data_IF_848248199707
#
_entry.id   IF_848248199707
#
_cell.length_a   1.000
_cell.length_b   1.000
_cell.length_c   1.000
_cell.angle_alpha   90.00
_cell.angle_beta   90.00
_cell.angle_gamma   90.00
#
_symmetry.space_group_name_H-M   'P 1'
#
loop_
_entity.id
_entity.type
_entity.pdbx_description
1 polymer ?
#
# COMPACT_ATOMS: atom_id res chain seq x y z
N UNK A 1 8.44 48.18 -30.53
CA UNK A 1 7.45 47.58 -29.94
C UNK A 1 6.91 46.61 -30.68
N UNK A 2 7.10 45.60 -30.94
CA UNK A 2 6.77 44.30 -31.35
C UNK A 2 7.17 42.89 -31.12
N UNK A 3 6.15 42.14 -30.49
CA UNK A 3 6.15 41.40 -29.31
C UNK A 3 6.82 39.82 -30.04
N UNK A 4 7.81 39.31 -29.17
CA UNK A 4 7.91 37.76 -29.21
C UNK A 4 6.66 37.09 -28.47
N UNK A 5 6.26 36.09 -28.99
CA UNK A 5 6.71 34.58 -28.85
C UNK A 5 6.03 33.79 -29.86
N UNK A 6 6.81 32.14 -30.36
CA UNK A 6 5.98 31.90 -31.16
C UNK A 6 5.06 30.82 -30.18
N UNK A 7 3.92 29.55 -30.40
CA UNK A 7 4.27 28.32 -30.44
C UNK A 7 2.64 27.63 -29.64
N UNK A 8 2.57 26.72 -30.22
CA UNK A 8 1.49 25.72 -29.76
C UNK A 8 0.29 25.88 -29.75
N UNK A 9 -0.54 25.19 -30.79
CA UNK A 9 -1.78 24.90 -31.13
C UNK A 9 -1.68 23.90 -32.24
N UNK A 10 -2.01 22.19 -32.11
CA UNK A 10 -2.91 21.42 -32.84
C UNK A 10 -2.64 20.13 -32.58
N UNK A 11 -3.44 19.86 -31.64
CA UNK A 11 -4.64 18.25 -31.66
C UNK A 11 -3.92 17.35 -32.08
N UNK A 12 -3.50 16.04 -31.71
CA UNK A 12 -4.33 15.01 -31.30
C UNK A 12 -4.73 14.43 -30.42
N UNK A 13 -5.87 13.80 -30.47
CA UNK A 13 -6.54 13.02 -29.15
C UNK A 13 -5.83 12.37 -28.96
N UNK A 14 -5.88 11.63 -27.50
CA UNK A 14 -6.24 10.09 -26.89
C UNK A 14 -6.66 10.63 -25.34
N UNK A 15 -8.26 10.24 -25.47
CA UNK A 15 -8.89 10.50 -24.02
C UNK A 15 -8.18 8.71 -23.12
N UNK A 16 -7.10 9.05 -22.53
CA UNK A 16 -7.06 7.90 -22.03
C UNK A 16 -7.30 8.18 -20.28
N UNK A 17 -9.05 7.71 -20.04
CA UNK A 17 -9.34 7.56 -18.99
C UNK A 17 -8.31 6.77 -18.66
N UNK A 18 -7.60 6.52 -17.30
CA UNK A 18 -6.65 5.58 -16.42
C UNK A 18 -7.35 6.17 -15.20
N UNK A 19 -8.12 5.48 -14.60
CA UNK A 19 -8.16 5.28 -13.03
C UNK A 19 -7.48 6.28 -11.99
N UNK A 20 -8.24 6.84 -11.56
CA UNK A 20 -7.48 7.34 -10.36
C UNK A 20 -7.34 5.89 -8.92
N UNK A 21 -5.84 5.90 -8.83
CA UNK A 21 -5.54 5.66 -7.84
C UNK A 21 -4.31 5.83 -7.35
N UNK A 22 -4.28 6.88 -6.58
CA UNK A 22 -3.14 7.34 -5.47
C UNK A 22 -2.10 7.17 -6.22
N UNK A 23 -1.73 8.97 -6.41
CA UNK A 23 -0.54 9.68 -6.45
C UNK A 23 0.42 9.27 -5.71
N UNK A 24 1.50 9.02 -5.86
CA UNK A 24 3.20 9.29 -5.25
C UNK A 24 3.71 9.79 -6.51
N UNK A 25 4.30 10.86 -7.01
CA UNK A 25 5.03 11.54 -7.87
C UNK A 25 6.10 11.54 -8.03
N UNK A 26 7.13 11.36 -8.76
CA UNK A 26 8.18 11.76 -9.42
C UNK A 26 8.95 10.64 -9.12
N UNK A 27 10.02 9.69 -9.48
CA UNK A 27 11.22 9.42 -10.35
C UNK A 27 11.56 7.81 -10.84
N UNK A 28 11.94 8.10 -11.86
CA UNK A 28 11.90 6.93 -13.12
C UNK A 28 12.18 5.62 -12.48
N UNK A 29 11.48 4.73 -11.30
CA UNK A 29 11.68 3.80 -10.99
C UNK A 29 10.26 2.90 -10.62
N UNK A 30 9.93 1.68 -11.54
CA UNK A 30 8.93 1.35 -11.88
C UNK A 30 8.65 0.57 -9.66
N UNK A 31 7.99 1.40 -9.22
CA UNK A 31 7.25 0.78 -7.89
C UNK A 31 6.12 -0.11 -8.31
N UNK A 32 6.10 -1.43 -8.15
CA UNK A 32 5.07 -2.62 -8.46
C UNK A 32 4.22 -2.01 -6.97
N UNK A 33 2.76 -2.19 -7.19
CA UNK A 33 2.12 -2.63 -6.05
C UNK A 33 2.03 -3.87 -5.59
N UNK A 34 2.48 -4.54 -4.45
CA UNK A 34 1.98 -5.72 -4.43
C UNK A 34 0.53 -6.07 -4.62
N UNK A 35 0.56 -7.76 -4.74
CA UNK A 35 -0.61 -8.30 -4.20
C UNK A 35 -1.23 -8.31 -2.72
N UNK A 36 -2.00 -7.70 -2.47
CA UNK A 36 -2.69 -7.75 -0.66
C UNK A 36 -4.10 -8.09 -0.72
N UNK A 37 -4.30 -8.92 0.31
CA UNK A 37 -5.39 -9.48 0.95
C UNK A 37 -5.53 -9.11 2.26
N UNK A 38 -6.86 -8.28 2.53
CA UNK A 38 -7.31 -8.00 4.21
C UNK A 38 -8.51 -8.76 4.54
N UNK A 39 -7.87 -9.67 5.14
CA UNK A 39 -9.14 -10.58 5.96
C UNK A 39 -9.40 -10.02 7.41
N UNK A 40 -10.58 -10.06 7.39
CA UNK A 40 -11.15 -9.96 9.25
C UNK A 40 -11.38 -11.10 9.70
N UNK A 41 -11.34 -11.03 10.66
CA UNK A 41 -11.53 -12.20 11.87
C UNK A 41 -12.05 -12.09 13.34
N UNK A 42 -13.01 -12.00 14.04
CA UNK A 42 -14.06 -13.14 13.45
C UNK A 42 -14.82 -12.43 11.95
N UNK A 43 -15.61 -13.30 10.99
CA UNK A 43 -16.05 -13.07 9.73
C UNK A 43 -17.38 -12.47 10.15
N UNK A 44 -17.72 -12.74 11.47
CA UNK A 44 -19.11 -12.78 11.93
C UNK A 44 -18.98 -11.49 13.27
N UNK A 45 -20.00 -10.68 13.10
CA UNK A 45 -19.20 -9.39 14.19
C UNK A 45 -18.52 -8.69 13.94
N UNK A 46 -18.20 -7.63 14.82
CA UNK A 46 -17.30 -6.93 14.63
C UNK A 46 -15.93 -7.47 14.55
N UNK A 47 -15.06 -7.01 13.54
CA UNK A 47 -14.00 -7.93 13.28
C UNK A 47 -12.74 -7.91 14.37
N UNK A 48 -12.44 -8.45 15.41
CA UNK A 48 -11.49 -8.54 16.42
C UNK A 48 -9.53 -8.39 16.03
N UNK A 49 -9.49 -8.96 15.10
CA UNK A 49 -8.60 -8.59 13.99
C UNK A 49 -8.72 -8.79 12.59
N UNK A 50 -7.31 -7.54 12.18
CA UNK A 50 -7.06 -7.60 10.93
C UNK A 50 -6.39 -8.67 10.32
N UNK A 51 -5.93 -9.79 9.40
CA UNK A 51 -5.15 -10.22 8.97
C UNK A 51 -4.59 -9.72 7.56
N UNK A 52 -3.65 -9.18 7.23
CA UNK A 52 -3.42 -8.39 5.73
C UNK A 52 -2.26 -9.61 5.40
N UNK A 53 -2.89 -10.20 4.23
CA UNK A 53 -1.63 -11.22 3.42
C UNK A 53 -1.06 -10.56 2.34
N UNK A 54 0.24 -10.14 2.20
CA UNK A 54 1.25 -9.62 0.66
C UNK A 54 2.00 -10.15 0.36
N UNK A 55 1.64 -10.43 -0.79
CA UNK A 55 2.39 -11.25 -1.79
C UNK A 55 3.61 -10.90 -2.45
N UNK A 56 4.81 -10.84 -2.11
CA UNK A 56 5.95 -10.59 -2.24
C UNK A 56 7.07 -10.71 -3.02
N UNK A 57 6.64 -11.36 -4.62
CA UNK A 57 7.67 -12.15 -5.09
C UNK A 57 8.34 -11.89 -5.66
N UNK A 58 8.91 -10.69 -5.67
CA UNK A 58 9.98 -9.88 -6.31
C UNK A 58 11.06 -9.80 -5.05
N UNK A 59 10.27 -9.84 -3.74
CA UNK A 59 11.21 -9.33 -2.37
C UNK A 59 11.72 -10.90 -1.80
N UNK A 60 13.18 -11.10 -2.03
CA UNK A 60 13.92 -12.04 -1.48
C UNK A 60 14.67 -12.41 0.20
N UNK A 61 13.91 -10.94 1.09
CA UNK A 61 14.02 -10.64 2.33
C UNK A 61 13.00 -9.69 3.27
N UNK A 62 12.72 -10.36 3.88
CA UNK A 62 12.57 -9.25 5.13
C UNK A 62 13.26 -8.47 5.89
N UNK A 63 14.02 -8.33 5.62
CA UNK A 63 15.43 -6.96 6.09
C UNK A 63 15.41 -5.70 5.37
N UNK A 64 15.04 -5.78 4.06
CA UNK A 64 15.26 -4.84 2.80
C UNK A 64 13.09 -4.86 3.14
N UNK A 65 12.72 -5.32 3.66
CA UNK A 65 11.14 -4.94 3.81
C UNK A 65 11.12 -3.74 5.20
N UNK A 66 10.26 -3.16 4.73
CA UNK A 66 10.21 -1.18 5.82
C UNK A 66 8.44 -1.73 5.84
N UNK A 67 8.11 -2.26 6.76
CA UNK A 67 6.84 -2.35 7.70
C UNK A 67 6.38 -1.37 8.24
N UNK A 68 5.38 -0.14 8.21
CA UNK A 68 4.48 0.99 8.90
C UNK A 68 3.48 0.82 9.23
N UNK A 69 3.00 0.47 10.58
CA UNK A 69 1.78 0.01 11.26
C UNK A 69 1.68 1.25 12.05
N UNK A 70 0.39 2.08 11.67
CA UNK A 70 0.03 3.17 12.05
C UNK A 70 -1.65 2.61 12.61
N UNK A 71 -2.22 3.34 13.64
CA UNK A 71 -3.53 3.31 14.05
C UNK A 71 -4.42 2.98 12.90
N UNK A 72 -4.83 3.56 11.63
CA UNK A 72 -5.77 3.55 10.64
C UNK A 72 -4.75 3.32 9.42
N UNK A 73 -3.48 3.15 9.55
CA UNK A 73 -2.50 3.38 8.52
C UNK A 73 -1.67 2.09 8.04
N UNK A 74 -1.45 1.60 7.18
CA UNK A 74 -0.57 0.61 6.96
C UNK A 74 0.33 0.80 6.09
N UNK A 75 1.83 1.28 5.82
CA UNK A 75 2.45 1.58 5.05
C UNK A 75 3.41 0.26 5.04
N UNK A 76 3.61 -0.59 3.84
CA UNK A 76 4.39 -1.57 3.60
C UNK A 76 5.53 -0.87 2.51
N UNK A 77 6.43 -0.75 2.47
CA UNK A 77 7.47 -0.30 1.48
C UNK A 77 8.95 -0.95 1.75
N UNK A 78 9.94 -1.13 0.43
CA UNK A 78 11.23 -2.13 0.19
C UNK A 78 12.09 -0.94 0.10
N UNK A 79 13.65 -1.24 0.89
CA UNK A 79 14.41 -0.37 0.37
C UNK A 79 14.90 -0.54 -0.76
N UNK A 80 14.73 -1.32 -1.67
CA UNK A 80 15.14 -1.59 -3.40
C UNK A 80 13.66 -1.03 -3.53
N UNK A 81 12.90 0.02 -3.38
CA UNK A 81 11.53 0.55 -4.03
C UNK A 81 11.08 -0.22 -5.17
N UNK A 82 10.81 -1.47 -4.86
CA UNK A 82 10.45 -2.16 -5.72
C UNK A 82 8.71 -2.71 -5.24
N UNK A 83 8.98 -2.43 -4.64
CA UNK A 83 7.27 -2.46 -3.69
C UNK A 83 7.02 -1.28 -2.53
N UNK A 84 5.81 -1.25 -2.99
CA UNK A 84 5.80 -0.28 -2.04
C UNK A 84 3.81 0.19 -1.69
N UNK A 85 3.38 0.34 -0.92
CA UNK A 85 1.76 -0.33 -0.59
C UNK A 85 1.26 0.87 0.15
N UNK A 86 0.70 1.95 0.71
CA UNK A 86 -0.27 2.28 1.31
C UNK A 86 -1.76 2.05 1.21
N UNK A 87 -2.34 1.15 2.50
CA UNK A 87 -3.62 1.82 2.94
C UNK A 87 -4.31 1.64 4.23
N UNK A 88 -5.17 2.58 3.57
CA UNK A 88 -6.10 3.16 5.08
C UNK A 88 -6.89 1.74 5.45
N UNK A 89 -7.13 1.99 6.74
CA UNK A 89 -8.06 1.03 7.22
C UNK A 89 -9.44 1.46 7.70
N UNK A 90 -10.40 0.96 7.33
CA UNK A 90 -12.12 1.42 7.94
C UNK A 90 -11.60 1.52 9.45
N UNK A 91 -11.16 1.14 10.59
CA UNK A 91 -10.85 0.79 11.29
C UNK A 91 -9.69 0.89 12.23
N UNK A 92 -9.84 1.44 13.55
CA UNK A 92 -8.35 2.06 14.53
C UNK A 92 -7.91 0.45 14.81
N UNK A 93 -6.98 0.37 14.49
CA UNK A 93 -6.30 -1.09 15.11
C UNK A 93 -5.14 -0.84 16.17
N UNK A 94 -4.92 -1.82 17.05
CA UNK A 94 -4.08 -1.26 17.74
C UNK A 94 -2.05 -1.68 17.10
N UNK A 95 -1.30 -0.26 17.27
CA UNK A 95 -0.11 -1.26 16.86
C UNK A 95 0.61 -1.17 17.74
N UNK A 96 0.27 -1.45 18.80
CA UNK A 96 1.28 -1.96 19.73
C UNK A 96 1.26 -3.51 20.06
N UNK A 97 -0.11 -4.33 19.86
CA UNK A 97 0.05 -5.78 19.73
C UNK A 97 -0.07 -5.88 18.25
N UNK A 98 -0.09 -5.19 17.11
CA UNK A 98 0.79 -5.58 15.53
C UNK A 98 1.45 -6.70 15.57
N UNK A 99 1.58 -7.69 14.85
CA UNK A 99 2.47 -8.66 14.66
C UNK A 99 2.78 -8.82 12.93
N UNK A 100 3.82 -8.68 12.62
CA UNK A 100 4.27 -9.31 11.10
C UNK A 100 4.92 -10.18 11.23
N UNK A 101 4.93 -11.14 10.00
CA UNK A 101 5.45 -12.58 9.68
C UNK A 101 5.54 -12.54 8.31
N UNK A 102 7.04 -12.54 7.80
CA UNK A 102 6.97 -12.25 6.48
C UNK A 102 8.15 -13.98 6.07
N UNK A 103 7.55 -14.64 5.69
CA UNK A 103 7.83 -15.99 5.23
C UNK A 103 8.50 -15.77 4.12
N UNK A 104 9.89 -15.83 3.85
CA UNK A 104 10.98 -16.14 2.81
C UNK A 104 10.32 -17.12 1.17
N UNK A 105 9.97 -18.50 1.95
CA UNK A 105 9.92 -19.42 1.31
C UNK A 105 8.45 -19.35 0.11
N UNK A 106 7.49 -18.60 1.00
CA UNK A 106 6.27 -18.31 -0.07
C UNK A 106 6.34 -17.09 -0.50
N UNK A 107 7.53 -16.15 0.01
CA UNK A 107 7.35 -14.68 -0.04
C UNK A 107 6.27 -13.79 -0.07
N UNK A 108 5.28 -14.47 0.96
CA UNK A 108 4.18 -13.75 1.36
C UNK A 108 4.51 -12.83 3.23
N UNK A 109 4.09 -11.32 3.10
CA UNK A 109 4.00 -10.65 4.54
C UNK A 109 2.88 -10.98 5.35
N UNK A 110 2.44 -11.57 6.13
CA UNK A 110 1.50 -11.60 6.80
C UNK A 110 1.39 -10.77 7.86
N UNK A 111 0.30 -10.09 7.94
CA UNK A 111 0.20 -9.24 9.05
C UNK A 111 -0.77 -9.23 9.83
N UNK A 112 -0.94 -9.55 11.63
CA UNK A 112 -1.93 -9.73 12.05
C UNK A 112 -1.97 -8.63 12.99
N UNK A 113 -3.10 -7.73 13.53
CA UNK A 113 -3.64 -6.50 13.41
C UNK A 113 -4.45 -6.40 14.55
N UNK A 114 -4.38 -6.54 15.82
CA UNK A 114 -5.50 -6.91 16.51
C UNK A 114 -6.14 -5.30 16.49
N UNK A 115 -7.45 -4.81 16.48
CA UNK A 115 -8.73 -3.93 16.05
C UNK A 115 -8.71 -3.17 17.63
N UNK A 116 -8.80 -2.01 17.74
CA UNK A 116 -9.29 -1.29 19.07
C UNK A 116 -10.90 -1.28 19.05
N UNK A 117 -11.30 -2.63 19.70
CA UNK A 117 -12.85 -2.25 19.72
C UNK A 117 -12.94 -1.42 21.37
N UNK A 118 -13.41 -0.26 21.05
CA UNK A 118 -13.55 0.36 22.33
C UNK A 118 -15.22 -0.59 23.02
N UNK A 119 -14.92 -1.54 23.43
CA UNK A 119 -15.90 -2.12 24.28
C UNK A 119 -16.83 -0.57 25.37
N UNK A 120 -17.96 0.26 25.19
CA UNK A 120 -18.34 0.86 25.80
C UNK A 120 -19.55 0.02 26.44
#
# INVERSE_FOLDING_TARGET
MGQLTEQFIRARAKPFIVEVDQQTNNTEQRISLPEYKIIREPLEGDPEFLIMDIRLPKVKSAKTLTLDIGTDRIVLSTRSNIYHLDVWLPIDIDSDECGAQFDKATQVLTITMPVLQDTQ
#
